data_IF_065930074312
#
_entry.id   IF_065930074312
#
_cell.length_a   1.000
_cell.length_b   1.000
_cell.length_c   1.000
_cell.angle_alpha   90.00
_cell.angle_beta   90.00
_cell.angle_gamma   90.00
#
_symmetry.space_group_name_H-M   'P 1'
#
loop_
_entity.id
_entity.type
_entity.pdbx_description
1 polymer ?
#
# COMPACT_ATOMS: atom_id res chain seq x y z
N UNK A 1 -6.33 1.79 9.75
CA UNK A 1 -4.65 1.15 9.34
C UNK A 1 -5.37 0.05 9.44
N UNK A 2 -4.22 -1.25 8.39
CA UNK A 2 -4.63 -2.74 8.11
C UNK A 2 -3.32 -2.79 7.53
N UNK A 3 -2.19 -3.35 8.30
CA UNK A 3 -0.52 -3.71 7.99
C UNK A 3 -1.00 -5.72 8.23
N UNK A 4 -0.78 -5.47 7.09
CA UNK A 4 -0.74 -7.73 6.78
C UNK A 4 -0.11 -7.79 5.88
N UNK A 5 0.15 -9.18 5.15
CA UNK A 5 0.48 -10.12 4.29
C UNK A 5 -0.59 -10.74 3.43
N UNK A 6 -0.44 -10.53 2.31
CA UNK A 6 -0.83 -11.78 1.41
C UNK A 6 -0.53 -12.89 1.52
N UNK A 7 -1.56 -13.80 1.60
CA UNK A 7 -1.11 -15.47 2.03
C UNK A 7 -1.58 -15.85 0.29
N UNK A 8 -0.90 -17.26 -0.42
CA UNK A 8 -1.23 -17.23 -1.75
C UNK A 8 -3.07 -17.46 -1.45
N UNK A 9 -3.68 -17.60 -2.49
CA UNK A 9 -5.03 -18.41 -2.66
C UNK A 9 -5.12 -18.48 -3.97
N UNK A 10 -6.49 -19.55 -4.34
CA UNK A 10 -6.76 -19.81 -5.32
C UNK A 10 -8.27 -18.69 -5.20
N UNK A 11 -8.41 -18.25 -4.52
CA UNK A 11 -9.90 -17.04 -4.59
C UNK A 11 -10.15 -16.30 -4.09
N UNK A 12 -10.35 -15.20 -4.68
CA UNK A 12 -10.78 -13.99 -4.40
C UNK A 12 -10.91 -14.10 -2.76
N UNK A 13 -10.41 -12.96 -1.97
CA UNK A 13 -10.06 -12.77 -0.79
C UNK A 13 -10.57 -11.21 -0.56
N UNK A 14 -11.60 -10.42 0.47
CA UNK A 14 -11.57 -9.64 0.77
C UNK A 14 -10.91 -9.50 2.14
N UNK A 15 -10.08 -8.10 2.26
CA UNK A 15 -9.29 -7.74 3.02
C UNK A 15 -10.32 -6.65 3.83
N UNK A 16 -11.55 -5.92 3.50
CA UNK A 16 -12.39 -4.75 3.84
C UNK A 16 -13.07 -5.09 4.02
N UNK A 17 -13.91 -4.67 5.35
CA UNK A 17 -15.36 -4.74 5.20
C UNK A 17 -16.29 -4.50 4.91
N UNK A 18 -17.52 -5.52 4.35
CA UNK A 18 -18.59 -5.23 3.67
C UNK A 18 -19.65 -4.37 3.98
N UNK A 19 -19.43 -4.01 5.21
CA UNK A 19 -20.53 -3.05 5.86
C UNK A 19 -20.29 -1.67 6.55
N UNK A 20 -21.54 -0.60 6.16
CA UNK A 20 -21.42 0.23 6.86
C UNK A 20 -20.10 1.46 6.31
N UNK A 21 -20.56 2.13 4.92
CA UNK A 21 -19.57 3.31 4.33
C UNK A 21 -18.02 2.89 4.60
N UNK A 22 -18.20 1.44 4.54
CA UNK A 22 -16.47 1.24 4.49
C UNK A 22 -15.77 0.99 3.02
N UNK A 23 -14.81 1.51 2.68
CA UNK A 23 -14.39 1.90 1.36
C UNK A 23 -12.68 1.75 1.61
N UNK A 24 -12.16 1.05 0.46
CA UNK A 24 -10.71 1.09 0.64
C UNK A 24 -10.33 2.87 0.06
N UNK A 25 -9.53 3.11 0.66
CA UNK A 25 -8.98 4.60 0.64
C UNK A 25 -7.44 4.56 -0.22
N UNK A 26 -6.36 3.83 0.51
CA UNK A 26 -5.47 3.59 -0.26
C UNK A 26 -4.98 2.30 0.09
N UNK A 27 -3.53 1.82 -0.61
CA UNK A 27 -2.97 0.85 -0.68
C UNK A 27 -1.55 1.02 -0.60
N UNK A 28 -0.87 0.66 0.01
CA UNK A 28 0.85 0.93 0.33
C UNK A 28 1.53 -0.24 0.63
N UNK A 29 2.75 -0.25 -0.13
CA UNK A 29 3.96 -1.16 -0.16
C UNK A 29 5.56 -1.15 0.26
N UNK A 30 5.00 -0.13 0.56
CA UNK A 30 6.48 0.67 1.22
C UNK A 30 7.62 -0.21 2.61
N UNK A 31 8.61 0.06 2.74
CA UNK A 31 9.29 -0.69 3.87
C UNK A 31 8.75 -0.05 5.13
N UNK A 32 8.64 1.33 4.98
CA UNK A 32 8.33 2.21 6.29
C UNK A 32 7.63 3.39 6.05
N UNK A 33 6.28 2.97 5.92
CA UNK A 33 5.42 3.78 5.33
C UNK A 33 4.97 4.90 6.46
N UNK A 34 4.68 6.22 5.77
CA UNK A 34 4.83 7.02 6.47
C UNK A 34 3.21 7.68 6.11
N UNK A 35 2.08 7.91 6.85
CA UNK A 35 0.87 8.58 7.03
C UNK A 35 0.69 9.75 7.46
N UNK A 36 0.17 10.58 6.66
CA UNK A 36 -0.25 12.13 6.79
C UNK A 36 -2.37 11.74 7.03
N UNK A 37 -2.30 12.44 8.58
CA UNK A 37 -3.43 12.82 8.57
C UNK A 37 -4.07 14.05 9.08
N UNK A 38 -4.63 14.92 7.79
CA UNK A 38 -5.39 16.00 8.28
C UNK A 38 -6.91 16.28 8.65
N UNK A 39 -7.17 16.87 9.75
CA UNK A 39 -8.73 16.50 10.53
C UNK A 39 -9.12 17.77 9.98
N UNK A 40 -10.94 17.67 10.28
CA UNK A 40 -12.08 18.01 9.52
C UNK A 40 -12.95 18.37 10.51
N UNK A 41 -13.92 19.13 10.04
CA UNK A 41 -14.84 19.59 10.51
C UNK A 41 -14.89 20.77 11.82
N UNK A 42 -15.13 20.03 13.14
CA UNK A 42 -14.85 20.48 14.37
C UNK A 42 -13.43 20.29 14.78
N UNK A 43 -12.01 19.62 14.38
CA UNK A 43 -11.25 19.63 14.68
C UNK A 43 -10.12 19.90 13.74
N UNK A 44 -11.01 20.89 12.71
CA UNK A 44 -10.15 21.53 11.60
C UNK A 44 -8.65 22.04 12.13
N UNK A 45 -8.88 23.10 13.40
CA UNK A 45 -7.87 23.58 13.50
C UNK A 45 -6.95 22.99 14.53
N UNK A 46 -6.81 21.40 14.24
CA UNK A 46 -5.96 20.66 14.74
C UNK A 46 -4.51 20.73 13.75
N UNK A 47 -3.52 20.33 14.11
CA UNK A 47 -2.40 20.40 13.23
C UNK A 47 -2.74 18.93 12.45
N UNK A 48 -2.19 18.89 11.30
CA UNK A 48 -1.57 17.71 10.66
C UNK A 48 -1.05 16.66 11.72
N UNK A 49 -1.19 15.25 11.81
CA UNK A 49 -0.33 14.29 12.50
C UNK A 49 0.15 13.60 11.28
N UNK A 50 1.37 13.21 11.48
CA UNK A 50 2.26 11.98 10.62
C UNK A 50 2.33 10.35 11.33
N UNK A 51 2.12 9.62 10.76
CA UNK A 51 2.05 8.50 11.45
C UNK A 51 3.66 7.52 10.65
N UNK A 52 4.04 6.90 11.69
CA UNK A 52 4.96 5.82 11.21
C UNK A 52 3.79 4.47 11.73
N UNK A 53 3.70 3.99 10.64
CA UNK A 53 2.68 3.11 10.33
C UNK A 53 3.23 1.73 11.05
N UNK A 54 4.58 1.62 11.21
CA UNK A 54 4.96 0.71 11.68
C UNK A 54 5.13 0.15 13.27
N UNK A 55 5.45 1.63 14.08
CA UNK A 55 5.66 1.76 15.15
C UNK A 55 3.96 1.73 15.74
N UNK A 56 2.77 2.16 14.73
CA UNK A 56 1.58 1.99 15.06
C UNK A 56 0.76 0.99 15.25
N UNK A 57 1.06 0.02 14.17
CA UNK A 57 0.49 -1.04 14.28
C UNK A 57 1.29 -2.51 13.44
N UNK A 58 1.69 -3.08 14.31
CA UNK A 58 2.39 -4.73 14.16
C UNK A 58 1.36 -4.94 13.27
N UNK A 59 2.07 -6.02 11.72
CA UNK A 59 1.57 -6.90 10.95
C UNK A 59 0.50 -8.26 11.46
N UNK A 60 -0.90 -7.91 10.91
CA UNK A 60 -1.55 -9.05 11.53
C UNK A 60 -2.19 -10.07 10.22
N UNK A 61 -2.89 -10.86 10.37
CA UNK A 61 -3.42 -11.16 9.56
C UNK A 61 -4.56 -10.93 8.89
N UNK A 62 -4.76 -10.95 7.11
CA UNK A 62 -5.36 -10.33 6.48
C UNK A 62 -7.08 -10.53 6.94
N UNK A 63 -7.55 -11.41 7.52
CA UNK A 63 -8.95 -11.03 8.20
C UNK A 63 -8.73 -10.35 9.65
N UNK A 64 -8.01 -10.10 9.98
CA UNK A 64 -7.59 -8.70 11.31
C UNK A 64 -8.43 -7.53 11.04
N UNK A 65 -9.12 -6.50 11.76
CA UNK A 65 -9.75 -5.46 11.96
C UNK A 65 -8.41 -4.91 12.16
N UNK A 66 -8.26 -3.68 11.16
CA UNK A 66 -7.41 -2.64 11.46
C UNK A 66 -7.56 -1.92 12.72
N UNK A 67 -6.13 -0.86 13.14
CA UNK A 67 -6.15 -0.01 14.27
C UNK A 67 -7.17 1.31 13.99
N UNK A 68 -7.49 1.88 14.63
CA UNK A 68 -8.44 3.14 14.40
C UNK A 68 -7.14 4.21 14.72
N UNK A 69 -7.56 5.09 13.49
CA UNK A 69 -6.07 6.02 12.90
C UNK A 69 -6.63 7.36 14.43
N UNK A 70 -7.67 7.73 14.43
CA UNK A 70 -7.74 8.38 15.77
C UNK A 70 -9.30 8.71 16.07
N UNK A 71 -9.54 9.10 17.31
CA UNK A 71 -10.84 9.74 17.25
C UNK A 71 -11.43 11.05 17.08
N UNK A 72 -10.66 11.61 16.33
CA UNK A 72 -11.19 12.83 15.90
C UNK A 72 -11.94 12.65 14.78
N UNK A 73 -12.54 13.65 13.98
CA UNK A 73 -13.14 13.89 12.28
C UNK A 73 -12.19 13.75 11.57
N UNK A 74 -11.87 13.15 10.63
CA UNK A 74 -10.65 13.22 9.53
C UNK A 74 -11.26 13.77 8.58
N UNK A 75 -10.43 14.92 7.83
CA UNK A 75 -10.35 15.17 6.30
C UNK A 75 -10.13 14.26 5.58
N UNK A 76 -8.63 14.08 5.40
CA UNK A 76 -8.11 13.54 4.44
C UNK A 76 -6.56 12.44 5.00
N UNK A 77 -6.67 11.50 4.39
CA UNK A 77 -5.13 10.54 5.24
C UNK A 77 -4.64 10.22 3.40
N UNK A 78 -3.28 10.50 3.84
CA UNK A 78 -2.31 10.23 2.34
C UNK A 78 -1.57 9.30 3.14
N UNK A 79 -0.71 8.67 2.10
CA UNK A 79 0.56 8.20 2.70
C UNK A 79 1.32 9.14 2.10
N UNK A 80 2.74 9.34 2.36
CA UNK A 80 3.56 10.56 2.11
C UNK A 80 4.97 9.55 2.02
N UNK A 81 5.96 10.78 2.00
CA UNK A 81 7.55 10.03 1.69
C UNK A 81 7.52 8.89 2.66
N UNK A 82 8.32 7.89 2.33
CA UNK A 82 8.53 7.06 3.65
C UNK A 82 9.77 7.26 4.64
N UNK A 83 9.51 6.93 5.77
CA UNK A 83 10.53 6.77 6.38
C UNK A 83 12.14 6.23 6.22
N UNK A 84 13.00 7.32 6.56
CA UNK A 84 14.40 6.52 6.00
C UNK A 84 15.10 6.10 7.61
N UNK A 85 15.12 4.89 7.32
CA UNK A 85 15.46 4.10 8.61
C UNK A 85 16.51 2.74 8.51
N UNK A 86 17.18 2.43 9.55
CA UNK A 86 18.46 1.36 8.92
C UNK A 86 17.51 0.18 8.65
N UNK A 87 17.86 -0.53 7.66
CA UNK A 87 17.00 -1.68 7.22
C UNK A 87 17.82 -3.34 8.03
N UNK A 88 17.53 -3.54 8.56
CA UNK A 88 18.29 -4.76 9.51
C UNK A 88 18.07 -5.97 8.36
N UNK A 89 19.26 -6.64 8.82
CA UNK A 89 19.68 -7.52 7.35
C UNK A 89 18.42 -8.84 8.05
N UNK A 90 17.70 -9.15 8.68
CA UNK A 90 16.27 -9.86 9.02
C UNK A 90 14.65 -9.43 8.16
N UNK A 91 14.83 -8.16 7.92
CA UNK A 91 14.20 -7.19 6.94
C UNK A 91 14.17 -7.67 5.58
N UNK A 92 15.35 -7.40 5.39
CA UNK A 92 15.99 -7.74 3.62
C UNK A 92 15.15 -9.41 3.28
N UNK A 93 15.45 -10.00 4.28
CA UNK A 93 14.87 -11.64 4.12
C UNK A 93 13.65 -11.75 3.48
N UNK A 94 12.65 -10.91 4.05
CA UNK A 94 11.37 -10.81 3.94
C UNK A 94 10.86 -10.52 3.29
N UNK A 95 11.60 -10.06 2.06
CA UNK A 95 10.33 -9.10 1.04
C UNK A 95 11.50 -9.90 -0.32
N UNK A 96 12.14 -10.82 -0.07
CA UNK A 96 12.78 -11.59 -1.19
C UNK A 96 11.82 -12.82 -1.92
N UNK A 97 11.12 -13.31 -0.98
CA UNK A 97 9.96 -14.31 -0.98
C UNK A 97 8.87 -13.89 -2.53
N UNK A 98 9.33 -11.96 -2.63
CA UNK A 98 7.74 -11.96 -3.59
C UNK A 98 8.39 -11.85 -5.22
N UNK A 99 9.84 -11.84 -5.45
CA UNK A 99 10.15 -12.17 -6.52
C UNK A 99 10.87 -13.49 -7.49
N UNK A 100 10.05 -14.45 -7.07
CA UNK A 100 10.42 -15.48 -7.96
C UNK A 100 8.86 -16.08 -8.16
N UNK A 101 8.20 -15.68 -9.22
CA UNK A 101 7.61 -16.13 -10.43
C UNK A 101 7.36 -15.29 -11.99
N UNK A 102 7.19 -15.63 -13.03
CA UNK A 102 7.01 -15.24 -14.13
C UNK A 102 8.07 -14.44 -14.65
N UNK A 103 8.26 -15.65 -15.49
CA UNK A 103 9.57 -14.78 -17.01
C UNK A 103 8.26 -15.11 -18.10
N UNK A 104 7.27 -14.02 -17.83
CA UNK A 104 6.00 -13.73 -19.22
C UNK A 104 7.14 -13.12 -20.17
N UNK A 105 7.80 -13.92 -21.23
CA UNK A 105 8.06 -13.76 -22.45
C UNK A 105 6.79 -12.93 -23.41
N UNK A 106 7.07 -11.33 -23.06
CA UNK A 106 6.05 -10.75 -23.87
C UNK A 106 6.00 -11.22 -25.02
N UNK A 107 5.08 -11.36 -26.00
CA UNK A 107 4.76 -11.52 -27.21
C UNK A 107 5.53 -10.16 -28.36
N UNK A 108 6.57 -10.33 -28.88
CA UNK A 108 7.29 -9.42 -30.21
C UNK A 108 5.15 -8.80 -30.95
N UNK A 109 5.60 -7.62 -30.04
CA UNK A 109 4.44 -6.66 -31.17
C UNK A 109 5.26 -6.02 -32.26
N UNK A 110 5.71 -6.56 -33.46
CA UNK A 110 6.63 -5.97 -34.56
C UNK A 110 6.20 -4.27 -34.99
N UNK A 111 7.98 -4.48 -34.55
CA UNK A 111 7.91 -2.92 -35.27
C UNK A 111 7.93 -2.61 -36.60
N UNK A 112 6.68 -2.08 -37.06
CA UNK A 112 6.88 -1.37 -38.49
C UNK A 112 7.25 -0.25 -38.52
N UNK A 113 8.56 -0.24 -38.94
CA UNK A 113 9.23 0.73 -39.86
C UNK A 113 9.61 0.11 -41.25
N UNK A 114 8.88 1.19 -41.98
CA UNK A 114 9.37 2.05 -43.19
C UNK A 114 10.26 1.45 -44.14
N UNK A 115 10.31 1.23 -44.90
CA UNK A 115 10.84 1.35 -46.52
C UNK A 115 10.84 1.65 -47.69
N UNK A 116 10.84 2.94 -48.30
CA UNK A 116 10.58 3.44 -49.93
C UNK A 116 10.24 2.46 -50.84
N UNK A 117 9.39 3.50 -51.31
CA UNK A 117 8.89 3.61 -52.73
C UNK A 117 10.16 4.15 -53.88
N UNK A 118 10.53 3.16 -54.42
CA UNK A 118 11.05 3.66 -55.62
C UNK A 118 11.03 3.15 -56.64
N UNK A 119 10.72 4.08 -57.77
CA UNK A 119 9.66 3.85 -59.06
C UNK A 119 9.92 2.15 -59.84
#
# INVERSE_FOLDING_TARGET
>A
LKRFKFDPSDRPQSFISNGGNSYLVALNDDIFPCLQVTFGGKHAARQPETIDVEQFIAVKGYKAKGKRISNYQIKTIKFVEPLEKEISREEIGNQQDIKNDNDEKFPDYGKASQMSLDM
#
